data_IF_836476403952
#
_entry.id   IF_836476403952
#
_cell.length_a   1.000
_cell.length_b   1.000
_cell.length_c   1.000
_cell.angle_alpha   90.00
_cell.angle_beta   90.00
_cell.angle_gamma   90.00
#
_symmetry.space_group_name_H-M   'P 1'
#
loop_
_entity.id
_entity.type
_entity.pdbx_description
1 polymer ?
#
# COMPACT_ATOMS: atom_id res chain seq x y z
N UNK A 1 -11.08 -43.35 17.18
CA UNK A 1 -11.94 -42.08 16.84
C UNK A 1 -11.31 -40.77 17.33
N UNK A 2 -11.10 -41.19 18.47
CA UNK A 2 -11.37 -39.94 19.05
C UNK A 2 -9.54 -38.98 19.06
N UNK A 3 -8.50 -39.84 18.60
CA UNK A 3 -7.62 -39.28 18.29
C UNK A 3 -7.45 -38.89 17.20
N UNK A 4 -7.68 -39.09 16.22
CA UNK A 4 -8.04 -38.51 14.73
C UNK A 4 -9.17 -37.14 14.49
N UNK A 5 -9.66 -37.09 15.51
CA UNK A 5 -10.56 -35.52 15.76
C UNK A 5 -9.81 -34.70 16.19
N UNK A 6 -8.97 -35.32 16.97
CA UNK A 6 -7.73 -33.59 17.04
C UNK A 6 -6.83 -33.62 16.28
N UNK A 7 -6.56 -34.48 15.66
CA UNK A 7 -5.49 -34.39 14.70
C UNK A 7 -6.11 -33.56 13.62
N UNK A 8 -7.25 -33.79 12.98
CA UNK A 8 -7.72 -32.65 11.97
C UNK A 8 -8.07 -31.57 12.27
N UNK A 9 -8.39 -31.27 13.88
CA UNK A 9 -8.15 -28.83 14.48
C UNK A 9 -6.94 -28.46 14.20
N UNK A 10 -5.71 -29.79 14.43
CA UNK A 10 -4.78 -28.96 14.22
C UNK A 10 -4.11 -28.76 13.33
N UNK A 11 -4.27 -29.93 12.36
CA UNK A 11 -3.95 -29.84 10.77
C UNK A 11 -4.74 -28.29 10.39
N UNK A 12 -6.31 -28.03 10.45
CA UNK A 12 -6.95 -27.51 10.36
C UNK A 12 -6.37 -25.76 10.49
N UNK A 13 -6.35 -25.46 12.08
CA UNK A 13 -5.18 -24.47 12.67
C UNK A 13 -4.11 -24.37 11.68
N UNK A 14 -3.25 -24.88 11.67
CA UNK A 14 -1.71 -24.56 10.63
C UNK A 14 -2.24 -24.27 9.80
N UNK A 15 -3.27 -24.53 8.93
CA UNK A 15 -3.67 -24.52 7.43
C UNK A 15 -4.01 -23.03 7.50
N UNK A 16 -4.40 -22.35 8.30
CA UNK A 16 -5.42 -20.78 8.49
C UNK A 16 -4.12 -19.49 8.37
N UNK A 17 -2.66 -20.47 9.19
CA UNK A 17 -1.60 -19.05 9.21
C UNK A 17 -0.63 -18.97 8.01
N UNK A 18 -0.71 -20.46 7.38
CA UNK A 18 0.31 -20.19 5.81
C UNK A 18 0.23 -18.87 5.20
N UNK A 19 -1.11 -18.41 4.70
CA UNK A 19 -1.84 -17.62 4.10
C UNK A 19 -1.56 -16.39 3.80
N UNK A 20 -1.50 -15.78 5.12
CA UNK A 20 -0.83 -14.37 5.45
C UNK A 20 0.39 -14.35 5.34
N UNK A 21 1.13 -14.89 5.44
CA UNK A 21 2.49 -14.62 5.54
C UNK A 21 2.87 -15.16 4.10
N UNK A 22 2.12 -15.55 2.91
CA UNK A 22 2.48 -15.46 1.83
C UNK A 22 2.05 -14.44 1.22
N UNK A 23 0.71 -13.62 1.57
CA UNK A 23 0.34 -12.19 1.46
C UNK A 23 1.11 -11.39 1.62
N UNK A 24 1.86 -11.13 2.43
CA UNK A 24 2.95 -10.03 2.89
C UNK A 24 4.00 -10.44 2.17
N UNK A 25 4.84 -11.32 1.83
CA UNK A 25 5.97 -11.53 0.95
C UNK A 25 5.73 -10.98 -0.21
N UNK A 26 4.15 -11.49 -1.18
CA UNK A 26 4.04 -10.79 -1.99
C UNK A 26 3.72 -9.53 -2.34
N UNK A 27 3.26 -8.49 -1.38
CA UNK A 27 3.28 -7.29 -1.71
C UNK A 27 4.43 -6.99 -1.58
N UNK A 28 5.92 -7.36 -0.67
CA UNK A 28 7.26 -6.88 -1.11
C UNK A 28 7.68 -7.03 -2.48
N UNK A 29 7.13 -8.25 -3.22
CA UNK A 29 7.84 -8.90 -4.47
C UNK A 29 7.31 -8.34 -5.58
N UNK A 30 6.03 -7.51 -5.69
CA UNK A 30 5.15 -6.48 -6.30
C UNK A 30 5.95 -5.48 -6.73
N UNK A 31 6.22 -5.01 -5.55
CA UNK A 31 6.59 -3.66 -5.49
C UNK A 31 7.91 -3.54 -6.14
N UNK A 32 8.53 -4.31 -6.45
CA UNK A 32 10.32 -4.08 -7.18
C UNK A 32 9.94 -4.47 -8.70
N UNK A 33 8.82 -5.75 -8.87
CA UNK A 33 8.57 -6.53 -10.25
C UNK A 33 7.70 -5.29 -11.28
N UNK A 34 6.42 -5.18 -10.63
CA UNK A 34 5.11 -4.74 -11.16
C UNK A 34 4.90 -2.72 -10.98
N UNK A 35 5.72 -2.60 -11.61
CA UNK A 35 5.85 -1.16 -11.84
C UNK A 35 5.53 -0.38 -10.89
N UNK A 36 5.96 -0.49 -9.70
CA UNK A 36 6.55 1.16 -8.55
C UNK A 36 7.69 1.18 -9.28
N UNK A 37 7.63 2.80 -9.28
CA UNK A 37 9.10 3.82 -9.55
C UNK A 37 10.17 3.07 -8.94
N UNK A 38 11.07 2.86 -9.64
CA UNK A 38 12.44 2.76 -8.88
C UNK A 38 13.07 4.03 -8.17
N UNK A 39 13.26 3.10 -6.70
CA UNK A 39 13.62 4.36 -5.71
C UNK A 39 13.38 3.84 -4.23
N UNK A 40 14.25 4.53 -3.61
CA UNK A 40 14.16 4.04 -2.01
C UNK A 40 12.30 4.41 -1.60
N UNK A 41 11.80 3.32 -1.06
CA UNK A 41 10.67 3.24 -0.85
C UNK A 41 10.53 3.97 0.34
N UNK A 42 9.97 5.29 0.72
CA UNK A 42 10.25 6.47 2.30
C UNK A 42 8.64 5.94 3.06
N UNK A 43 7.80 5.67 2.31
CA UNK A 43 6.20 5.53 3.37
C UNK A 43 5.28 4.21 2.86
N UNK A 44 4.68 3.81 3.72
CA UNK A 44 3.35 3.21 3.10
C UNK A 44 2.47 3.79 4.16
N UNK A 45 0.96 3.52 3.38
CA UNK A 45 -0.32 4.50 3.96
C UNK A 45 -1.25 3.50 3.48
N UNK A 46 -2.07 2.69 4.36
CA UNK A 46 -3.27 1.72 3.95
C UNK A 46 -4.68 3.08 3.89
N UNK A 47 -5.51 3.38 2.86
CA UNK A 47 -6.40 4.31 2.98
C UNK A 47 -7.91 3.30 3.83
N UNK A 48 -8.65 4.60 4.32
CA UNK A 48 -10.09 3.53 4.58
C UNK A 48 -10.70 2.69 3.40
N UNK A 49 -10.23 2.90 2.49
CA UNK A 49 -10.92 2.17 1.17
C UNK A 49 -10.36 0.74 1.08
N UNK A 50 -9.50 0.65 1.77
CA UNK A 50 -8.18 -0.66 1.54
C UNK A 50 -7.19 -0.46 0.53
N UNK A 51 -7.05 1.00 -0.38
CA UNK A 51 -5.67 0.66 -0.78
C UNK A 51 -4.35 1.22 -0.37
N UNK A 52 -3.54 0.59 -0.51
CA UNK A 52 -1.92 0.62 -0.36
C UNK A 52 -1.64 1.81 -1.22
N UNK A 53 -1.20 3.01 -0.41
CA UNK A 53 -0.25 4.18 -0.94
C UNK A 53 1.17 3.78 -0.38
N UNK A 54 2.16 3.91 -1.32
CA UNK A 54 3.22 3.32 -1.77
C UNK A 54 3.97 4.34 -1.96
N UNK A 55 4.92 5.60 -1.02
CA UNK A 55 5.84 6.87 -1.65
C UNK A 55 6.85 6.70 -1.28
N UNK A 56 7.75 6.88 -2.53
CA UNK A 56 9.21 6.73 -3.11
C UNK A 56 9.83 7.73 -3.29
N UNK A 57 11.47 8.08 -3.31
CA UNK A 57 12.19 9.04 -3.72
C UNK A 57 12.09 9.17 -5.35
N UNK A 58 11.38 8.28 -5.97
CA UNK A 58 10.46 8.71 -7.40
C UNK A 58 9.28 9.35 -7.58
N UNK A 59 8.35 8.79 -6.66
CA UNK A 59 6.94 9.19 -6.80
C UNK A 59 6.01 8.52 -5.84
N UNK A 60 4.86 8.77 -6.29
CA UNK A 60 3.56 8.37 -5.38
C UNK A 60 3.19 7.24 -6.35
N UNK A 61 2.79 6.08 -5.71
CA UNK A 61 1.97 5.01 -6.36
C UNK A 61 0.82 4.13 -5.40
N UNK A 62 -0.30 3.91 -6.03
CA UNK A 62 -1.14 3.37 -5.35
C UNK A 62 -1.52 1.67 -5.59
N UNK A 63 -1.85 0.90 -5.06
CA UNK A 63 -2.02 -0.57 -4.88
C UNK A 63 -3.55 -0.56 -4.37
N UNK A 64 -3.97 -1.39 -5.32
CA UNK A 64 -5.38 -2.04 -5.56
C UNK A 64 -5.72 -3.30 -5.04
N UNK A 65 -4.42 -4.08 -5.05
CA UNK A 65 -4.32 -5.94 -4.46
C UNK A 65 -4.33 -6.52 -5.43
N UNK A 66 -4.30 -5.92 -6.84
CA UNK A 66 -4.31 -6.59 -8.03
C UNK A 66 -3.52 -5.50 -9.03
N UNK A 67 -3.44 -4.26 -8.83
CA UNK A 67 -3.06 -3.17 -10.05
C UNK A 67 -2.23 -1.79 -9.22
N UNK A 68 -1.18 -1.68 -9.70
CA UNK A 68 -0.49 -0.44 -9.52
C UNK A 68 -0.81 0.45 -10.60
N UNK A 69 -0.99 1.94 -9.77
CA UNK A 69 -1.79 2.60 -10.42
C UNK A 69 -0.29 4.22 -9.82
N UNK A 70 0.38 4.89 -10.82
CA UNK A 70 1.46 6.06 -11.14
C UNK A 70 0.25 6.64 -11.09
N UNK A 71 1.10 8.00 -9.25
CA UNK A 71 0.66 9.43 -9.75
C UNK A 71 1.63 10.74 -10.00
N UNK A 72 2.56 10.15 -11.27
CA UNK A 72 3.92 10.97 -11.38
C UNK A 72 3.19 12.67 -12.09
N UNK A 73 1.94 12.71 -12.48
CA UNK A 73 0.96 13.63 -13.04
C UNK A 73 1.00 14.85 -11.89
N UNK A 74 0.83 14.26 -10.16
CA UNK A 74 0.44 15.27 -9.69
C UNK A 74 2.11 15.82 -8.58
N UNK A 75 2.80 14.45 -8.64
CA UNK A 75 3.67 14.65 -7.43
C UNK A 75 5.27 13.91 -8.67
N UNK A 76 5.36 15.07 -9.21
CA UNK A 76 6.94 14.83 -9.90
C UNK A 76 8.27 14.80 -9.02
N UNK A 77 8.37 14.60 -7.96
CA UNK A 77 9.48 14.74 -6.96
C UNK A 77 8.98 13.83 -5.89
N UNK A 78 10.04 13.23 -5.10
CA UNK A 78 9.56 12.04 -4.40
C UNK A 78 8.54 12.59 -3.61
N UNK A 79 8.47 11.46 -2.35
CA UNK A 79 7.45 11.42 -1.51
C UNK A 79 8.34 11.51 -0.13
N UNK A 80 7.56 12.28 0.92
CA UNK A 80 8.52 12.02 2.21
C UNK A 80 7.63 11.44 2.91
N UNK A 81 6.18 11.67 2.91
CA UNK A 81 5.40 10.84 4.14
C UNK A 81 4.03 10.89 3.22
N UNK A 82 3.34 10.10 3.68
CA UNK A 82 2.13 9.58 3.48
C UNK A 82 0.62 9.56 4.92
N UNK A 83 -0.10 10.43 5.32
CA UNK A 83 -0.57 10.35 6.07
C UNK A 83 -2.44 10.41 5.83
N UNK A 84 -3.51 9.15 6.03
CA UNK A 84 -4.11 8.99 6.26
C UNK A 84 -5.08 9.48 7.52
N UNK A 85 -5.93 10.63 7.43
CA UNK A 85 -6.60 10.82 8.86
C UNK A 85 -8.01 10.77 8.74
N UNK A 86 -9.12 10.26 9.40
CA UNK A 86 -10.32 10.84 9.49
C UNK A 86 -11.11 11.12 7.83
N UNK A 87 -10.40 9.55 7.15
CA UNK A 87 -11.24 9.59 5.78
C UNK A 87 -10.55 9.97 4.86
N UNK A 88 -9.06 11.15 5.02
CA UNK A 88 -8.54 12.35 4.26
C UNK A 88 -7.27 11.03 3.84
N UNK A 89 -6.77 11.58 2.97
CA UNK A 89 -4.93 11.12 2.68
C UNK A 89 -4.72 12.28 2.48
N UNK A 90 -2.99 12.22 3.01
CA UNK A 90 -2.26 13.94 2.64
C UNK A 90 -0.93 13.35 2.15
N UNK A 91 -0.58 13.98 1.09
CA UNK A 91 1.01 13.35 1.12
C UNK A 91 1.52 14.33 0.72
N UNK A 92 3.37 13.87 1.58
CA UNK A 92 3.92 15.54 1.86
C UNK A 92 5.11 15.06 0.57
N UNK A 93 5.61 16.23 -0.14
CA UNK A 93 6.43 15.95 -1.45
C UNK A 93 7.82 16.62 -0.91
N UNK A 94 8.54 16.03 -1.45
CA UNK A 94 9.90 16.27 -1.18
C UNK A 94 10.23 17.61 -1.12
N UNK A 95 9.79 18.26 -1.75
CA UNK A 95 9.73 19.49 -1.94
C UNK A 95 9.02 20.44 -1.13
N UNK A 96 8.67 19.71 0.14
CA UNK A 96 7.96 20.77 1.09
C UNK A 96 6.24 20.77 0.66
N UNK A 97 5.53 20.41 -0.32
CA UNK A 97 4.40 20.27 -0.76
C UNK A 97 3.39 19.92 -0.08
N UNK A 98 2.13 20.15 0.60
CA UNK A 98 1.60 19.45 0.91
C UNK A 98 0.23 19.00 0.14
N UNK A 99 -0.35 17.44 -0.66
CA UNK A 99 -1.16 17.51 -1.95
C UNK A 99 -2.36 16.35 -0.40
N UNK A 100 -3.83 16.73 -0.82
CA UNK A 100 -4.80 16.10 -0.51
C UNK A 100 -5.26 15.20 -1.50
N UNK A 101 -5.39 14.26 -1.39
CA UNK A 101 -5.96 13.18 -2.59
C UNK A 101 -7.53 13.41 -2.64
N UNK A 102 -8.41 13.68 -3.19
CA UNK A 102 -10.10 13.55 -4.20
C UNK A 102 -9.84 12.28 -4.62
N UNK A 103 -11.14 11.60 -3.50
CA UNK A 103 -11.46 9.91 -4.03
C UNK A 103 -12.19 10.27 -5.15
N UNK A 104 -13.15 10.85 -5.41
CA UNK A 104 -13.86 10.69 -6.45
C UNK A 104 -13.57 10.88 -7.73
N UNK A 105 -12.34 12.40 -7.81
CA UNK A 105 -12.26 12.30 -9.15
C UNK A 105 -10.90 11.80 -9.56
N UNK A 106 -10.41 10.90 -8.46
CA UNK A 106 -9.20 10.29 -8.41
C UNK A 106 -7.53 11.05 -8.96
N UNK A 107 -7.66 12.29 -8.28
CA UNK A 107 -6.22 13.62 -8.42
C UNK A 107 -6.18 14.15 -7.15
N UNK A 108 -4.75 14.97 -6.80
CA UNK A 108 -4.15 15.27 -5.97
C UNK A 108 -5.04 17.15 -6.40
N UNK A 109 -5.29 17.66 -5.22
CA UNK A 109 -4.52 19.28 -5.25
C UNK A 109 -3.97 19.70 -3.89
N UNK A 110 -3.10 20.62 -4.26
CA UNK A 110 -1.46 21.33 -3.75
C UNK A 110 -2.63 21.80 -2.50
N UNK A 111 -2.10 21.98 -1.01
CA UNK A 111 -2.87 22.34 -0.05
C UNK A 111 -1.71 23.53 0.21
N UNK A 112 -0.95 23.13 0.25
CA UNK A 112 0.54 24.08 1.00
C UNK A 112 1.63 24.19 -0.37
#
# INVERSE_FOLDING_TARGET
MYIMRRFFYVASFLFFFIPISIYGQQIKHLGIYDGIRSGAVRSFERDTLGYMWIGSSQGLNRYSGYQFKNYDKFIKNGVVDIISKDGNLFVLGSKGELLQYNYEQDNFKQIL
#
